data_IF_706093516069
#
_entry.id   IF_706093516069
#
_cell.length_a   1.000
_cell.length_b   1.000
_cell.length_c   1.000
_cell.angle_alpha   90.00
_cell.angle_beta   90.00
_cell.angle_gamma   90.00
#
_symmetry.space_group_name_H-M   'P 1'
#
loop_
_entity.id
_entity.type
_entity.pdbx_description
1 polymer ?
#
# COMPACT_ATOMS: atom_id res chain seq x y z
N UNK A 1 2.80 -0.30 -2.63
CA UNK A 1 2.51 -0.50 -1.22
C UNK A 1 1.03 -0.40 -0.87
N UNK A 2 0.56 -0.99 -0.21
CA UNK A 2 -1.03 -1.26 0.50
C UNK A 2 -1.23 -0.27 1.62
N UNK A 3 -1.91 1.13 1.08
CA UNK A 3 -2.07 2.20 2.03
C UNK A 3 -3.23 2.45 2.07
N UNK A 4 -3.98 3.23 2.99
CA UNK A 4 -5.17 3.97 2.69
C UNK A 4 -4.41 4.86 1.76
N UNK A 5 -5.76 6.21 1.44
CA UNK A 5 -5.78 6.96 0.67
C UNK A 5 -6.14 8.72 1.29
N UNK A 6 -5.93 9.56 0.91
CA UNK A 6 -6.05 10.98 1.49
C UNK A 6 -6.78 10.90 3.15
N UNK A 7 -7.32 11.72 3.77
CA UNK A 7 -8.08 11.59 5.30
C UNK A 7 -8.45 11.01 5.44
N UNK A 8 -8.31 10.05 6.40
CA UNK A 8 -9.16 8.47 7.05
C UNK A 8 -9.29 9.41 8.56
N UNK A 9 -10.60 8.57 9.21
CA UNK A 9 -10.18 8.56 10.81
C UNK A 9 -9.69 7.61 11.14
N UNK A 10 -8.67 7.24 11.97
CA UNK A 10 -8.40 5.96 12.86
C UNK A 10 -9.58 5.26 13.72
N UNK A 11 -9.57 4.00 14.56
CA UNK A 11 -10.41 3.88 15.65
C UNK A 11 -10.48 4.91 16.75
N UNK A 12 -9.83 6.26 17.26
CA UNK A 12 -9.81 6.57 17.80
C UNK A 12 -10.46 7.88 17.75
N UNK A 13 -10.91 8.23 16.63
CA UNK A 13 -11.53 8.80 15.90
C UNK A 13 -10.48 10.29 15.41
N UNK A 14 -9.40 10.18 15.43
CA UNK A 14 -8.26 10.76 14.92
C UNK A 14 -8.27 10.77 13.37
N UNK A 15 -7.88 12.46 12.77
CA UNK A 15 -7.71 12.21 11.06
C UNK A 15 -6.19 12.05 11.29
N UNK A 16 -5.98 11.43 10.02
CA UNK A 16 -4.88 10.89 9.32
C UNK A 16 -4.46 11.45 8.32
N UNK A 17 -3.81 12.36 7.66
CA UNK A 17 -3.69 12.44 6.21
C UNK A 17 -2.55 11.54 5.80
N UNK A 18 -3.09 10.36 4.83
CA UNK A 18 -2.35 9.19 4.76
C UNK A 18 -1.42 9.69 3.03
N UNK A 19 -2.05 10.99 2.48
CA UNK A 19 -0.94 11.48 1.39
C UNK A 19 0.01 12.03 1.86
N UNK A 20 -0.24 13.02 2.74
CA UNK A 20 1.17 13.52 3.19
C UNK A 20 2.21 12.55 4.04
N UNK A 21 1.74 11.29 4.63
CA UNK A 21 2.80 10.08 5.13
C UNK A 21 3.50 9.72 4.11
N UNK A 22 2.62 9.14 2.94
CA UNK A 22 3.30 9.06 1.70
C UNK A 22 4.57 9.93 1.13
N UNK A 23 4.00 10.95 0.75
CA UNK A 23 5.10 11.96 -0.20
C UNK A 23 5.92 12.86 0.71
N UNK A 24 5.74 13.18 2.19
CA UNK A 24 6.42 13.64 3.14
C UNK A 24 7.71 12.74 3.71
N UNK A 25 6.97 10.66 3.58
CA UNK A 25 8.02 9.74 4.91
C UNK A 25 8.25 8.96 4.24
N UNK A 26 7.06 7.87 3.37
CA UNK A 26 7.76 6.76 3.09
C UNK A 26 8.31 7.12 1.57
N UNK A 27 8.01 7.55 0.54
CA UNK A 27 8.37 8.19 -0.55
C UNK A 27 9.57 8.54 -1.22
N UNK A 28 10.49 9.33 -0.05
CA UNK A 28 11.24 9.49 0.19
C UNK A 28 12.46 8.20 0.71
N UNK A 29 12.43 7.70 1.64
CA UNK A 29 12.68 6.67 2.38
C UNK A 29 13.07 5.55 1.39
N UNK A 30 12.09 5.44 0.66
CA UNK A 30 11.85 4.17 -0.94
C UNK A 30 13.19 4.74 -1.79
N UNK A 31 12.64 5.98 -2.53
CA UNK A 31 13.86 6.71 -3.16
C UNK A 31 15.13 6.73 -2.68
N UNK A 32 15.50 6.85 -1.55
CA UNK A 32 17.01 6.81 -0.79
C UNK A 32 17.29 5.35 -0.65
N UNK A 33 16.62 4.77 -0.80
CA UNK A 33 16.63 2.79 -0.90
C UNK A 33 16.94 2.35 -2.02
N UNK A 34 17.05 3.23 -3.07
CA UNK A 34 17.27 3.11 -4.78
C UNK A 34 16.26 1.87 -5.19
N UNK A 35 14.83 2.20 -4.69
CA UNK A 35 13.60 1.17 -5.48
C UNK A 35 12.79 2.50 -5.42
N UNK A 36 12.16 1.69 -6.22
CA UNK A 36 10.59 2.15 -7.44
C UNK A 36 9.62 2.27 -6.54
N UNK A 37 9.05 3.74 -5.94
CA UNK A 37 7.48 3.57 -5.31
C UNK A 37 6.67 3.92 -6.14
N UNK A 38 5.92 2.32 -6.01
CA UNK A 38 4.78 1.93 -6.54
C UNK A 38 3.45 2.21 -5.53
N UNK A 39 2.52 3.39 -5.59
CA UNK A 39 1.46 2.98 -4.55
C UNK A 39 0.20 2.80 -5.52
N UNK A 40 -0.96 1.88 -4.87
CA UNK A 40 -1.74 1.07 -5.88
C UNK A 40 -2.82 2.38 -6.15
N UNK A 41 -3.06 3.48 -5.63
CA UNK A 41 -4.08 4.43 -6.13
C UNK A 41 -4.02 5.16 -7.06
N UNK A 42 -2.73 5.21 -8.09
CA UNK A 42 -1.92 6.14 -8.73
C UNK A 42 -2.80 5.89 -10.40
N UNK A 43 -3.29 4.72 -10.31
CA UNK A 43 -4.35 4.37 -11.54
C UNK A 43 -5.39 4.61 -11.13
N UNK A 44 -6.57 5.47 -11.44
CA UNK A 44 -7.45 5.42 -11.36
C UNK A 44 -7.95 5.46 -12.74
N UNK A 45 -7.89 3.96 -13.48
CA UNK A 45 -8.28 3.83 -14.54
C UNK A 45 -9.44 2.67 -14.79
N UNK A 46 -10.37 2.79 -15.49
CA UNK A 46 -11.35 1.52 -15.21
C UNK A 46 -11.35 0.55 -15.98
N UNK A 47 -10.18 -0.41 -15.57
CA UNK A 47 -9.79 -1.84 -16.07
C UNK A 47 -10.09 -2.47 -15.32
N UNK A 48 -10.05 -4.08 -15.38
CA UNK A 48 -10.18 -4.83 -14.03
C UNK A 48 -9.58 -4.43 -13.31
N UNK A 49 -10.11 -4.22 -12.53
CA UNK A 49 -9.41 -3.24 -10.52
C UNK A 49 -8.32 -4.60 -10.32
N UNK A 50 -9.00 -5.86 -10.63
CA UNK A 50 -8.09 -6.88 -9.76
C UNK A 50 -6.51 -7.25 -10.48
N UNK A 51 -6.46 -7.30 -12.15
CA UNK A 51 -5.63 -7.54 -12.66
C UNK A 51 -4.19 -6.87 -12.32
N UNK A 52 -4.15 -5.60 -12.49
CA UNK A 52 -3.01 -4.45 -11.76
C UNK A 52 -2.75 -4.92 -10.61
N UNK A 53 -3.51 -5.00 -9.73
CA UNK A 53 -3.74 -5.45 -8.23
C UNK A 53 -2.62 -6.32 -7.43
N UNK A 54 -3.29 -7.60 -8.63
CA UNK A 54 -2.76 -8.64 -8.44
C UNK A 54 -1.35 -8.94 -8.89
N UNK A 55 -0.86 -8.30 -10.47
CA UNK A 55 0.43 -8.25 -11.32
C UNK A 55 1.43 -7.47 -10.20
N UNK A 56 1.02 -6.35 -9.66
CA UNK A 56 1.73 -5.64 -8.20
C UNK A 56 2.29 -6.72 -6.98
N UNK A 57 1.20 -7.19 -6.56
CA UNK A 57 1.37 -7.90 -5.34
C UNK A 57 2.23 -9.05 -5.78
N UNK A 58 2.12 -9.10 -6.76
CA UNK A 58 3.27 -10.90 -7.79
C UNK A 58 4.58 -10.58 -7.89
N UNK A 59 4.61 -9.20 -8.68
CA UNK A 59 6.03 -9.09 -9.14
C UNK A 59 6.68 -7.99 -8.09
N UNK A 60 6.18 -6.79 -7.46
CA UNK A 60 7.12 -6.09 -6.57
C UNK A 60 8.10 -6.90 -5.54
N UNK A 61 9.22 -6.48 -5.65
CA UNK A 61 10.17 -6.76 -4.70
C UNK A 61 9.95 -6.67 -3.22
N UNK A 62 9.19 -5.93 -3.37
CA UNK A 62 9.06 -5.61 -1.49
C UNK A 62 7.55 -4.55 -1.29
N UNK A 63 6.61 -5.09 -0.71
CA UNK A 63 5.27 -4.70 0.00
C UNK A 63 5.65 -4.20 1.37
N UNK A 64 5.24 -2.39 1.16
CA UNK A 64 4.72 -2.23 2.77
C UNK A 64 3.12 -2.01 2.62
N UNK A 65 2.59 -2.11 3.80
CA UNK A 65 1.15 -2.24 4.00
C UNK A 65 0.97 -1.63 5.43
N UNK A 66 0.15 -0.37 5.20
CA UNK A 66 -0.40 0.34 6.07
C UNK A 66 -1.66 -0.57 7.22
N UNK A 67 -1.42 -1.00 8.25
CA UNK A 67 -2.49 -1.27 8.60
C UNK A 67 -3.41 -0.41 10.06
N UNK A 68 -2.84 0.83 9.90
CA UNK A 68 -3.27 1.89 11.14
C UNK A 68 -5.33 1.92 11.31
N UNK A 69 -5.87 2.04 9.70
CA UNK A 69 -7.13 2.11 10.12
C UNK A 69 -7.70 0.54 10.22
N UNK A 70 -7.17 -0.30 10.00
CA UNK A 70 -7.71 -1.77 9.89
C UNK A 70 -8.66 -1.72 8.83
N UNK A 71 -7.89 -1.19 7.54
CA UNK A 71 -8.60 -1.11 6.32
C UNK A 71 -9.28 -2.40 5.24
N UNK A 72 -9.80 -3.19 5.41
CA UNK A 72 -10.57 -4.49 5.04
C UNK A 72 -9.67 -4.87 3.09
N UNK A 73 -9.68 -3.73 2.59
CA UNK A 73 -8.90 -4.23 1.05
C UNK A 73 -7.56 -4.29 1.78
N UNK A 74 -6.85 -3.58 2.82
CA UNK A 74 -5.32 -3.92 2.90
C UNK A 74 -4.76 -5.08 3.32
N UNK A 75 -5.82 -5.74 4.28
CA UNK A 75 -6.08 -7.27 4.51
C UNK A 75 -5.75 -8.02 3.94
N UNK A 76 -6.75 -7.76 2.67
CA UNK A 76 -6.94 -8.79 2.11
C UNK A 76 -5.90 -8.87 0.64
N UNK A 77 -5.47 -7.77 0.23
CA UNK A 77 -4.49 -7.42 -0.84
C UNK A 77 -2.57 -8.41 0.31
N UNK A 78 -2.69 -7.97 1.91
CA UNK A 78 -1.81 -8.06 2.34
C UNK A 78 -1.93 -10.04 2.55
N UNK A 79 -3.18 -10.80 2.67
CA UNK A 79 -3.28 -11.93 2.50
C UNK A 79 -2.55 -12.56 1.21
N UNK A 80 -3.46 -11.84 0.23
CA UNK A 80 -2.89 -12.54 -1.04
C UNK A 80 -1.03 -12.44 -1.35
N UNK A 81 -0.91 -11.46 -0.98
CA UNK A 81 0.84 -10.98 -0.81
C UNK A 81 1.21 -12.37 -0.10
N UNK A 82 0.61 -12.88 0.97
CA UNK A 82 1.34 -13.73 1.90
C UNK A 82 1.47 -14.56 1.14
N UNK A 83 0.15 -15.37 0.75
CA UNK A 83 0.05 -16.57 0.03
C UNK A 83 1.32 -16.79 -1.25
N UNK A 84 1.43 -15.43 -2.18
CA UNK A 84 1.70 -15.78 -3.23
C UNK A 84 3.68 -15.66 -3.31
N UNK A 85 3.78 -14.69 -2.12
CA UNK A 85 5.32 -14.35 -1.85
C UNK A 85 5.79 -14.01 -0.48
N UNK A 86 5.75 -15.45 0.35
CA UNK A 86 5.82 -14.83 1.94
C UNK A 86 6.55 -13.91 2.47
N UNK A 87 8.24 -13.75 2.10
CA UNK A 87 8.91 -13.30 2.02
C UNK A 87 9.21 -11.84 1.49
N UNK A 88 9.78 -11.03 2.17
CA UNK A 88 9.51 -9.10 1.70
C UNK A 88 8.34 -8.39 1.85
N UNK A 89 7.53 -8.71 2.97
CA UNK A 89 6.37 -8.39 3.35
C UNK A 89 6.73 -7.07 4.52
N UNK A 90 6.84 -5.72 4.93
CA UNK A 90 6.70 -4.92 5.94
C UNK A 90 5.46 -4.14 6.44
N UNK A 91 5.13 -4.51 7.67
CA UNK A 91 4.04 -4.18 8.38
C UNK A 91 4.46 -2.80 8.78
#
# INVERSE_FOLDING_TARGET
>A
MLMPFGKKKDAAGVEIDFDEIYYNGIKPGIEDARLEPLRADAERSGGVIHTAMFERLLLSDYALADLTTANANVFYELGVRHAARRNTTLL
#
